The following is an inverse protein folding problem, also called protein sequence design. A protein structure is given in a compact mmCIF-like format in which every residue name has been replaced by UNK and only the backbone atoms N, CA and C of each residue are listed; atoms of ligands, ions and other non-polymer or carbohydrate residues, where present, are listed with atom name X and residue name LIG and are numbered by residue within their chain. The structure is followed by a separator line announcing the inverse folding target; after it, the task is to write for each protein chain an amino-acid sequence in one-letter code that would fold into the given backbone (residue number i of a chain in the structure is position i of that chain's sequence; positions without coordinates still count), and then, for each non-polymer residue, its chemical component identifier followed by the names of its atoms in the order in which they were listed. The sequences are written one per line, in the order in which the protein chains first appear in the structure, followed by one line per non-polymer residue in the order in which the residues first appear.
data_IF_846090432766
#
_entry.id   IF_846090432766
#
_cell.length_a   1.000
_cell.length_b   1.000
_cell.length_c   1.000
_cell.angle_alpha   90.00
_cell.angle_beta   90.00
_cell.angle_gamma   90.00
#
_symmetry.space_group_name_H-M   'P 1'
#
loop_
_entity.id
_entity.type
_entity.pdbx_description
1 polymer ?
#
# COMPACT_ATOMS: atom_id res chain seq x y z
N UNK A 1 10.46 -5.86 7.48
CA UNK A 1 11.31 -4.94 7.68
C UNK A 1 10.80 -3.18 6.80
N UNK A 2 11.12 -1.97 7.07
CA UNK A 2 10.92 -1.30 6.48
C UNK A 2 12.19 -1.24 5.23
N UNK A 3 11.81 -1.02 4.22
CA UNK A 3 12.75 -1.37 2.85
C UNK A 3 14.08 -0.04 2.79
N UNK A 4 13.38 1.14 2.91
CA UNK A 4 14.18 1.84 3.14
C UNK A 4 14.52 2.61 4.44
N UNK A 5 15.41 3.10 5.02
CA UNK A 5 16.11 3.59 6.52
C UNK A 5 15.08 4.54 6.95
N UNK A 6 15.26 4.59 8.08
CA UNK A 6 14.26 5.69 9.01
C UNK A 6 14.86 7.08 9.16
N UNK A 7 16.32 7.43 8.79
CA UNK A 7 16.92 8.39 8.80
C UNK A 7 16.34 9.56 7.85
N UNK A 8 15.92 8.68 6.73
CA UNK A 8 15.12 9.48 5.52
C UNK A 8 13.98 10.42 6.08
N UNK A 9 12.85 9.78 7.18
CA UNK A 9 12.16 10.55 7.53
C UNK A 9 12.55 11.55 9.06
N UNK A 10 13.53 11.36 9.31
CA UNK A 10 14.25 11.97 10.62
C UNK A 10 15.24 13.05 9.86
N UNK A 11 15.37 13.21 8.92
CA UNK A 11 15.74 14.39 8.03
C UNK A 11 14.99 15.51 7.99
N UNK A 12 13.85 14.74 7.93
CA UNK A 12 12.36 16.26 8.17
C UNK A 12 12.32 16.72 9.58
N UNK A 13 12.58 15.75 10.40
CA UNK A 13 12.42 16.97 12.09
C UNK A 13 13.08 18.08 11.95
N UNK A 14 11.70 18.87 13.18
CA UNK A 14 11.82 20.66 13.28
C UNK A 14 12.19 20.12 14.61
N UNK A 15 13.38 19.82 15.22
CA UNK A 15 13.84 19.96 16.74
C UNK A 15 14.03 21.27 17.02
N UNK A 16 14.31 22.55 16.81
CA UNK A 16 14.66 23.68 17.29
C UNK A 16 12.77 24.48 17.21
N UNK A 17 12.09 24.33 15.99
CA UNK A 17 10.77 24.84 16.35
C UNK A 17 10.08 24.16 17.13
N UNK A 18 9.91 22.89 17.10
CA UNK A 18 9.16 22.29 18.21
C UNK A 18 9.56 22.51 19.90
N UNK A 19 10.84 22.49 19.84
CA UNK A 19 11.75 23.19 21.46
C UNK A 19 10.82 25.02 21.36
N UNK A 20 11.31 26.18 20.97
CA UNK A 20 10.09 26.55 20.59
C UNK A 20 9.06 27.06 20.61
N UNK A 21 8.00 25.99 20.03
CA UNK A 21 6.90 26.08 20.42
C UNK A 21 6.32 25.42 21.65
N UNK A 22 6.72 24.35 22.46
CA UNK A 22 6.77 23.79 23.47
C UNK A 22 7.30 25.50 25.02
N UNK A 23 7.97 26.31 24.50
CA UNK A 23 8.60 27.75 25.28
C UNK A 23 7.33 28.07 24.95
N UNK A 24 7.08 28.99 23.74
CA UNK A 24 6.04 29.61 23.60
C UNK A 24 4.67 29.22 24.28
N UNK A 25 3.87 28.23 24.16
CA UNK A 25 3.07 27.42 25.28
C UNK A 25 3.20 27.98 26.26
N UNK A 26 4.43 27.35 27.24
CA UNK A 26 4.72 27.95 28.68
C UNK A 26 4.64 29.19 28.70
N UNK A 27 4.73 30.40 27.87
CA UNK A 27 5.33 31.69 28.05
C UNK A 27 3.78 32.16 27.79
N UNK A 28 3.10 31.80 27.03
CA UNK A 28 1.65 31.82 26.97
C UNK A 28 0.75 31.51 27.90
N UNK A 29 0.79 30.52 28.66
CA UNK A 29 0.33 29.91 30.03
C UNK A 29 0.88 31.04 30.88
N UNK A 30 2.05 31.51 31.22
CA UNK A 30 2.64 32.17 32.24
C UNK A 30 1.95 33.72 31.91
N UNK A 31 1.65 34.04 31.02
CA UNK A 31 1.13 35.53 30.50
C UNK A 31 -0.27 35.54 30.97
N UNK A 32 -0.72 34.51 30.05
CA UNK A 32 -2.55 34.25 30.47
C UNK A 32 -2.54 34.70 32.32
N UNK A 33 -1.88 33.72 33.01
CA UNK A 33 -2.33 34.35 34.43
C UNK A 33 -1.85 35.35 35.01
N UNK A 34 -0.48 35.97 34.54
CA UNK A 34 -0.60 37.28 34.66
C UNK A 34 -1.63 38.34 34.68
N UNK A 35 -1.87 37.98 33.56
CA UNK A 35 -3.15 38.74 32.82
C UNK A 35 -4.21 38.99 33.40
N UNK A 36 -4.85 37.68 33.64
CA UNK A 36 -5.83 37.34 34.87
C UNK A 36 -5.89 37.87 35.98
N UNK A 37 -4.40 38.37 36.56
CA UNK A 37 -4.18 39.25 37.82
C UNK A 37 -4.48 40.57 37.53
N UNK A 38 -3.90 41.00 36.83
CA UNK A 38 -3.90 42.48 36.10
C UNK A 38 -5.45 43.09 35.97
N UNK A 39 -6.67 41.97 35.30
CA UNK A 39 -7.68 42.34 35.17
C UNK A 39 -8.66 42.18 36.53
N UNK A 40 -7.91 41.67 36.97
CA UNK A 40 -8.77 41.56 38.83
C UNK A 40 -8.44 42.69 39.21
N UNK A 41 -7.14 43.20 39.46
CA UNK A 41 -6.63 44.79 39.79
C UNK A 41 -7.57 45.57 38.77
N UNK A 42 -7.75 45.45 37.68
CA UNK A 42 -8.08 46.69 36.70
C UNK A 42 -9.87 46.95 37.53
N UNK A 43 -10.23 45.82 38.00
CA UNK A 43 -11.90 45.52 38.22
C UNK A 43 -12.23 46.27 39.65
N UNK A 44 -10.92 46.43 40.66
CA UNK A 44 -10.95 46.64 41.54
C UNK A 44 -10.97 48.38 41.66
N UNK A 45 -11.64 49.00 42.80
CA UNK A 45 -11.80 50.70 42.61
C UNK A 45 -10.33 50.48 43.02
N UNK A 46 -9.20 50.27 43.52
CA UNK A 46 -8.21 50.64 44.39
C UNK A 46 -6.57 50.43 43.51
N UNK A 47 -6.69 50.47 42.29
CA UNK A 47 -5.74 50.22 41.06
C UNK A 47 -4.74 51.70 41.15
N UNK A 48 -4.99 52.70 41.70
CA UNK A 48 -3.87 53.38 41.70
C UNK A 48 -3.52 53.99 40.68
N UNK A 49 -4.07 53.99 39.24
CA UNK A 49 -3.46 54.12 38.02
C UNK A 49 -3.87 55.45 37.71
N UNK A 50 -3.52 56.17 36.99
CA UNK A 50 -4.03 57.47 36.23
C UNK A 50 -5.10 57.07 35.22
N UNK A 51 -6.09 58.10 34.86
CA UNK A 51 -6.88 57.67 33.97
C UNK A 51 -6.36 57.18 32.29
N UNK A 52 -4.76 57.93 32.36
CA UNK A 52 -4.36 57.70 31.02
C UNK A 52 -3.62 56.54 30.93
N UNK A 53 -2.97 56.37 31.82
CA UNK A 53 -2.43 54.54 32.21
C UNK A 53 -3.60 53.53 32.31
N UNK A 54 -4.74 53.66 33.22
CA UNK A 54 -5.82 52.86 33.21
C UNK A 54 -6.39 52.20 31.45
N UNK A 55 -6.51 53.30 30.61
CA UNK A 55 -7.35 52.84 29.74
C UNK A 55 -6.24 52.13 28.71
N UNK A 56 -4.70 52.82 28.54
CA UNK A 56 -4.02 52.47 27.85
C UNK A 56 -3.46 50.85 28.58
N UNK A 57 -3.44 50.23 29.54
CA UNK A 57 -3.77 49.05 29.89
C UNK A 57 -4.87 48.37 30.19
N UNK A 58 -6.08 48.61 30.42
CA UNK A 58 -7.44 47.88 29.87
C UNK A 58 -7.42 47.96 28.19
N UNK A 59 -7.05 48.86 27.32
CA UNK A 59 -7.00 48.40 26.18
C UNK A 59 -5.49 47.28 25.52
N UNK A 60 -4.41 47.12 26.36
CA UNK A 60 -3.69 46.71 26.35
C UNK A 60 -3.88 45.13 26.34
N UNK A 61 -4.72 44.65 27.72
CA UNK A 61 -5.03 43.78 28.08
C UNK A 61 -5.81 43.09 27.09
N UNK A 62 -6.82 44.05 27.01
CA UNK A 62 -8.42 43.46 26.40
C UNK A 62 -7.83 43.26 24.99
N UNK A 63 -7.01 44.03 24.20
CA UNK A 63 -5.94 43.59 23.06
C UNK A 63 -5.19 42.36 23.03
N UNK A 64 -4.33 41.51 24.46
CA UNK A 64 -3.40 41.30 23.98
C UNK A 64 -1.93 41.37 23.45
N UNK A 65 -2.22 43.19 23.74
CA UNK A 65 -0.80 43.33 23.13
C UNK A 65 -0.15 43.67 24.62
N UNK A 66 1.62 43.82 24.04
CA UNK A 66 2.44 44.63 25.08
C UNK A 66 1.74 45.81 25.41
N UNK A 67 1.41 45.90 26.74
CA UNK A 67 1.20 47.28 27.51
C UNK A 67 2.30 48.46 26.78
N UNK A 68 1.91 49.63 27.52
CA UNK A 68 2.77 50.89 27.40
C UNK A 68 3.66 50.61 28.25
N UNK A 69 5.23 50.90 28.34
CA UNK A 69 6.21 51.05 29.18
C UNK A 69 5.95 52.46 30.38
N UNK A 70 5.52 51.75 31.60
CA UNK A 70 5.04 52.91 32.95
C UNK A 70 5.99 52.78 33.78
N UNK A 71 5.85 53.57 34.85
CA UNK A 71 5.94 53.48 36.23
C UNK A 71 4.77 52.19 37.16
N UNK A 72 5.43 51.01 37.00
CA UNK A 72 3.88 50.22 37.45
C UNK A 72 3.49 50.65 39.01
N UNK A 73 1.93 50.95 39.09
CA UNK A 73 1.75 51.42 40.46
C UNK A 73 1.49 49.45 41.65
N UNK A 74 1.90 48.95 40.86
CA UNK A 74 1.97 47.35 41.24
C UNK A 74 2.78 46.42 40.99
N UNK A 75 3.68 45.25 41.81
CA UNK A 75 4.53 44.60 41.49
C UNK A 75 3.35 43.21 40.10
N UNK A 76 2.10 43.80 40.48
CA UNK A 76 1.45 42.41 39.20
C UNK A 76 1.77 43.47 37.76
N UNK A 77 1.04 44.37 37.75
CA UNK A 77 1.80 45.31 36.26
C UNK A 77 3.25 44.56 35.75
N UNK A 78 3.95 44.93 36.94
CA UNK A 78 5.37 44.37 36.19
C UNK A 78 5.71 43.33 36.07
N UNK A 79 5.03 42.11 36.52
CA UNK A 79 5.01 40.49 36.17
C UNK A 79 4.53 40.37 35.09
N UNK A 80 3.05 41.01 34.66
CA UNK A 80 2.72 41.17 33.49
C UNK A 80 3.41 41.83 32.30
N UNK A 81 4.32 42.93 32.46
CA UNK A 81 4.86 43.41 31.59
C UNK A 81 6.00 42.31 31.05
N UNK A 82 6.50 41.82 31.97
CA UNK A 82 7.49 41.22 31.63
C UNK A 82 7.47 39.97 31.15
N UNK A 83 6.09 39.36 31.61
CA UNK A 83 5.43 38.27 30.91
C UNK A 83 5.62 38.43 29.53
N UNK A 84 4.78 39.40 29.18
CA UNK A 84 4.50 39.79 28.14
C UNK A 84 5.60 40.03 26.72
N UNK A 85 6.86 40.70 27.51
CA UNK A 85 7.61 40.82 26.54
C UNK A 85 8.57 39.37 26.70
N UNK A 86 8.27 38.54 27.14
CA UNK A 86 9.02 37.23 27.26
C UNK A 86 8.21 35.93 26.46
N UNK A 87 6.99 36.39 26.45
CA UNK A 87 5.88 35.91 25.35
C UNK A 87 6.21 36.11 23.39
N UNK A 88 6.50 37.93 23.71
CA UNK A 88 6.50 38.66 22.50
C UNK A 88 8.18 37.84 21.71
N UNK A 89 9.30 37.33 22.84
CA UNK A 89 10.33 37.28 22.36
C UNK A 89 10.31 36.03 21.89
N UNK A 90 9.44 34.81 22.81
CA UNK A 90 8.94 33.49 22.37
C UNK A 90 8.24 32.99 20.79
N UNK A 91 7.62 34.43 20.82
CA UNK A 91 7.07 33.81 19.60
C UNK A 91 8.04 34.55 18.25
N UNK A 92 8.25 35.61 18.07
CA UNK A 92 9.82 35.99 17.20
C UNK A 92 10.15 34.61 16.89
N UNK A 93 11.11 34.21 18.18
CA UNK A 93 11.87 33.15 18.46
C UNK A 93 11.52 32.22 17.47
N UNK A 94 10.49 31.51 17.74
CA UNK A 94 9.43 30.34 17.18
C UNK A 94 9.29 30.77 15.70
N UNK A 95 8.96 32.07 15.38
CA UNK A 95 8.69 32.48 13.87
C UNK A 95 10.19 31.82 13.08
N UNK A 96 11.26 33.03 13.69
CA UNK A 96 12.49 32.37 13.21
C UNK A 96 12.85 31.27 13.02
N UNK A 97 12.77 29.84 13.67
CA UNK A 97 12.80 28.57 14.26
C UNK A 97 12.34 28.12 12.76
N UNK A 98 10.60 28.08 12.88
CA UNK A 98 10.06 27.75 11.74
C UNK A 98 10.17 28.09 11.09
N UNK A 99 10.32 29.24 10.19
CA UNK A 99 10.76 29.47 8.82
C UNK A 99 11.77 28.88 8.18
N UNK A 100 12.85 29.04 9.22
CA UNK A 100 14.18 28.24 9.27
C UNK A 100 14.34 26.59 8.36
N UNK A 101 13.58 25.86 9.74
CA UNK A 101 13.76 24.47 9.56
C UNK A 101 12.66 23.84 8.63
N UNK A 102 11.46 24.86 8.65
CA UNK A 102 10.56 24.52 6.78
C UNK A 102 11.22 24.40 5.96
N UNK A 103 11.74 25.37 5.50
CA UNK A 103 12.77 25.31 4.20
C UNK A 103 13.35 24.38 4.30
N UNK A 104 14.33 23.80 5.09
CA UNK A 104 15.33 23.26 5.21
C UNK A 104 14.61 21.84 5.11
N UNK A 105 13.66 21.56 5.40
CA UNK A 105 12.50 20.08 5.79
C UNK A 105 11.91 20.20 4.46
N UNK A 106 11.58 20.92 3.65
CA UNK A 106 10.88 21.19 2.58
C UNK A 106 11.87 20.61 1.23
N UNK A 107 12.92 21.07 1.83
CA UNK A 107 14.33 21.06 0.56
C UNK A 107 14.19 19.09 0.59
N UNK A 108 14.73 18.80 2.06
CA UNK A 108 14.91 17.36 2.45
C UNK A 108 13.78 16.43 1.86
N UNK A 109 12.56 16.60 2.18
CA UNK A 109 11.05 16.20 1.59
C UNK A 109 11.24 15.78 0.46
N UNK A 110 11.33 16.74 -0.84
CA UNK A 110 11.45 16.92 -1.62
C UNK A 110 12.87 16.02 -2.89
N UNK A 111 13.59 16.34 -2.07
CA UNK A 111 14.88 14.79 -2.54
C UNK A 111 14.77 14.14 -2.28
N UNK A 112 14.45 13.50 -0.82
CA UNK A 112 14.12 12.05 -0.85
C UNK A 112 12.97 11.64 -1.55
N UNK A 113 12.16 12.21 -1.45
CA UNK A 113 10.77 11.76 -2.63
C UNK A 113 11.10 11.58 -3.67
N UNK A 114 12.05 12.63 -4.70
CA UNK A 114 12.44 11.91 -6.07
C UNK A 114 13.29 11.25 -6.03
N UNK A 115 14.28 10.57 -5.05
CA UNK A 115 14.72 9.67 -5.29
C UNK A 115 14.79 8.42 -4.73
N UNK A 116 13.20 8.65 -3.87
CA UNK A 116 12.97 7.37 -3.34
C UNK A 116 11.35 6.58 -4.03
N UNK A 117 10.60 7.28 -4.25
CA UNK A 117 9.16 7.38 -4.59
C UNK A 117 8.80 6.88 -6.19
N UNK A 118 9.64 7.44 -7.02
CA UNK A 118 9.47 7.00 -8.39
C UNK A 118 9.87 5.27 -8.85
N UNK A 119 10.28 4.82 -7.49
CA UNK A 119 10.55 3.06 -7.88
C UNK A 119 9.65 2.83 -6.95
N UNK A 120 9.21 3.31 -6.09
CA UNK A 120 7.66 3.06 -4.77
C UNK A 120 6.49 2.88 -5.86
N UNK A 121 6.41 4.02 -6.79
CA UNK A 121 4.90 4.05 -7.26
C UNK A 121 5.06 3.71 -9.06
N UNK A 122 6.01 2.55 -8.90
CA UNK A 122 5.55 1.34 -10.08
C UNK A 122 4.58 0.35 -9.41
N UNK A 123 4.02 0.51 -8.36
CA UNK A 123 2.87 -0.26 -7.50
C UNK A 123 2.07 0.43 -7.11
N UNK A 124 1.93 1.63 -7.36
CA UNK A 124 1.10 2.49 -7.03
C UNK A 124 -0.31 2.15 -8.36
N UNK A 125 -1.22 2.74 -7.51
CA UNK A 125 -2.25 3.15 -8.77
C UNK A 125 -2.25 4.10 -9.34
N UNK A 126 -2.42 4.05 -11.14
CA UNK A 126 -2.13 5.03 -12.07
C UNK A 126 -1.78 6.18 -11.61
N UNK A 127 -3.43 6.66 -11.18
CA UNK A 127 -3.62 8.08 -10.81
C UNK A 127 -3.23 9.06 -9.19
N UNK A 128 -2.36 7.63 -8.67
CA UNK A 128 -1.57 8.30 -7.58
C UNK A 128 0.28 8.98 -8.70
N UNK A 129 0.60 7.97 -9.40
CA UNK A 129 1.44 7.43 -10.03
C UNK A 129 1.54 9.17 -10.77
N UNK A 130 0.59 9.41 -11.45
CA UNK A 130 0.48 10.84 -12.64
C UNK A 130 0.70 12.20 -11.68
N UNK A 131 -0.05 11.98 -10.40
CA UNK A 131 0.16 13.17 -9.93
C UNK A 131 1.04 13.52 -9.19
N UNK A 132 1.94 11.98 -8.82
CA UNK A 132 3.52 12.59 -8.10
C UNK A 132 4.68 12.23 -8.82
N UNK A 133 4.55 11.73 -10.03
CA UNK A 133 5.51 11.66 -11.42
C UNK A 133 5.54 13.40 -12.11
N UNK A 134 4.61 14.08 -12.43
CA UNK A 134 4.40 15.42 -13.06
C UNK A 134 5.24 16.30 -12.27
N UNK A 135 5.60 16.09 -10.95
CA UNK A 135 6.45 16.73 -10.17
C UNK A 135 8.35 16.71 -9.43
N UNK A 136 8.61 15.05 -10.39
CA UNK A 136 9.69 15.16 -9.78
C UNK A 136 10.43 15.54 -11.34
N UNK A 137 9.90 16.01 -11.84
CA UNK A 137 10.63 16.46 -13.16
C UNK A 137 11.89 17.04 -12.82
N UNK A 138 13.25 17.03 -13.52
CA UNK A 138 14.06 17.38 -12.96
C UNK A 138 14.60 19.07 -13.54
N UNK A 139 14.06 20.08 -12.58
CA UNK A 139 14.00 21.22 -12.28
C UNK A 139 14.68 21.52 -11.08
N UNK A 140 16.03 21.63 -11.78
CA UNK A 140 16.83 22.30 -10.61
C UNK A 140 17.03 23.73 -10.56
N UNK A 141 16.23 24.22 -9.23
CA UNK A 141 15.76 25.33 -8.83
C UNK A 141 14.49 25.37 -7.67
N UNK A 142 14.35 26.96 -7.49
CA UNK A 142 13.85 26.99 -6.15
C UNK A 142 12.53 26.02 -5.69
N UNK A 143 12.33 25.82 -4.74
CA UNK A 143 10.95 25.27 -4.82
C UNK A 143 9.58 26.03 -4.92
N UNK A 144 8.64 25.34 -5.48
CA UNK A 144 7.52 26.04 -5.31
C UNK A 144 6.66 26.79 -4.24
N UNK A 145 6.56 27.94 -4.54
CA UNK A 145 5.70 28.66 -3.82
C UNK A 145 4.58 28.10 -2.48
N UNK A 146 4.68 27.85 -1.48
CA UNK A 146 3.74 26.84 -0.60
C UNK A 146 2.60 27.69 -0.74
N UNK A 147 1.75 27.32 -1.44
CA UNK A 147 0.28 27.89 -1.60
C UNK A 147 -0.44 26.26 -1.22
N UNK A 148 -2.04 26.47 -1.12
CA UNK A 148 -2.86 25.29 -0.85
C UNK A 148 -2.73 24.16 -1.25
N UNK A 149 -2.35 24.00 -2.49
CA UNK A 149 -1.77 22.51 -3.46
C UNK A 149 -1.22 21.85 -3.02
N UNK A 150 0.26 22.79 -3.17
CA UNK A 150 1.87 22.58 -2.52
C UNK A 150 1.81 21.95 -1.22
N UNK A 151 0.97 22.26 -0.08
CA UNK A 151 1.12 21.68 0.82
C UNK A 151 -0.05 20.80 1.32
N UNK A 152 -0.80 19.92 -0.31
CA UNK A 152 -1.72 19.09 0.14
C UNK A 152 -0.66 17.63 -0.87
N UNK A 153 -0.08 18.26 -1.57
CA UNK A 153 1.31 17.61 -2.40
C UNK A 153 2.59 17.03 -1.32
N UNK A 154 3.08 18.17 -1.05
CA UNK A 154 4.44 17.70 0.28
C UNK A 154 3.42 16.94 1.38
N UNK A 155 1.98 17.04 2.07
CA UNK A 155 1.54 15.99 3.07
C UNK A 155 1.48 14.46 1.99
N UNK A 156 0.93 14.90 0.81
CA UNK A 156 1.30 13.36 0.06
C UNK A 156 2.52 12.82 0.61
N UNK A 157 3.50 13.39 -0.66
CA UNK A 157 4.90 12.98 -0.44
C UNK A 157 5.38 12.43 1.07
N UNK A 158 5.01 12.91 2.09
CA UNK A 158 5.43 12.98 3.48
C UNK A 158 4.80 11.87 3.86
N UNK A 159 3.69 11.66 3.84
CA UNK A 159 2.87 10.12 4.24
C UNK A 159 3.38 9.03 3.60
N UNK A 160 3.50 8.72 2.26
CA UNK A 160 4.15 8.11 1.41
C UNK A 160 5.51 7.65 1.98
N UNK A 161 6.59 8.68 2.33
CA UNK A 161 7.93 8.49 3.01
C UNK A 161 7.61 7.76 4.25
N UNK A 162 7.03 8.47 5.06
CA UNK A 162 6.56 7.92 6.47
C UNK A 162 6.48 6.05 6.12
N UNK A 163 5.42 6.22 5.36
CA UNK A 163 4.98 4.48 5.19
C UNK A 163 5.88 3.60 4.98
N UNK A 164 6.97 4.00 3.70
CA UNK A 164 8.06 3.66 3.30
C UNK A 164 8.95 3.11 4.50
N UNK A 165 8.99 4.12 5.57
CA UNK A 165 10.57 4.08 5.84
C UNK A 165 10.47 3.72 7.77
N UNK A 166 9.02 3.57 7.73
CA UNK A 166 8.66 3.72 9.17
C UNK A 166 7.14 2.80 9.25
N UNK A 167 6.83 1.93 8.22
CA UNK A 167 5.88 0.84 8.04
C UNK A 167 6.57 -0.61 7.73
N UNK A 168 6.30 -1.73 8.11
CA UNK A 168 7.04 -3.38 7.62
C UNK A 168 5.59 -3.44 7.10
N UNK A 169 5.43 -2.87 5.73
CA UNK A 169 4.68 -3.15 4.60
C UNK A 169 4.93 -4.58 3.61
N UNK A 170 4.93 -5.58 3.58
CA UNK A 170 5.10 -6.55 2.66
C UNK A 170 5.30 -6.23 1.37
N UNK A 171 6.33 -4.89 1.09
CA UNK A 171 5.80 -4.52 -0.72
C UNK A 171 7.27 -4.05 -0.93
N UNK A 172 7.73 -5.38 -1.91
CA UNK A 172 8.81 -4.98 -2.81
C UNK A 172 9.82 -4.96 -1.66
N UNK A 173 10.93 -3.81 -2.21
CA UNK A 173 12.16 -3.66 -1.67
C UNK A 173 11.92 -3.15 -0.52
N UNK A 174 11.02 -1.95 -0.78
CA UNK A 174 10.34 -1.36 0.17
C UNK A 174 10.02 -1.56 1.68
N UNK A 175 9.27 -3.30 1.58
CA UNK A 175 9.73 -3.81 2.81
C UNK A 175 9.82 -5.64 2.23
N UNK A 176 11.21 -5.83 2.29
CA UNK A 176 11.23 -7.11 2.19
C UNK A 176 11.62 -7.85 3.65
N UNK A 177 10.65 -8.68 3.07
CA UNK A 177 10.90 -10.03 3.68
C UNK A 177 12.11 -10.64 4.09
N UNK A 178 12.11 -11.30 5.35
CA UNK A 178 13.39 -12.26 5.95
C UNK A 178 13.07 -13.22 6.81
N UNK A 179 14.17 -14.17 7.03
CA UNK A 179 14.09 -15.31 7.41
C UNK A 179 14.96 -15.11 8.79
N UNK A 180 14.56 -15.89 9.85
CA UNK A 180 15.57 -16.11 11.09
C UNK A 180 15.05 -17.58 11.68
N UNK A 181 15.88 -17.60 13.04
CA UNK A 181 15.98 -18.96 13.47
C UNK A 181 16.23 -18.64 14.97
N UNK A 182 15.32 -19.56 16.04
CA UNK A 182 15.06 -20.14 16.86
C UNK A 182 16.66 -20.44 17.19
N UNK A 183 17.01 -19.49 18.31
CA UNK A 183 18.71 -19.53 19.00
C UNK A 183 18.68 -19.79 20.05
N UNK A 184 19.25 -21.14 20.78
CA UNK A 184 19.43 -21.72 22.54
C UNK A 184 20.71 -20.82 22.95
N UNK A 185 21.37 -20.19 22.17
CA UNK A 185 22.62 -19.65 22.44
C UNK A 185 22.31 -18.11 22.67
N UNK A 186 22.07 -17.46 22.02
CA UNK A 186 21.88 -15.97 22.60
C UNK A 186 20.78 -15.97 23.61
N UNK A 187 21.33 -14.61 24.20
CA UNK A 187 20.48 -13.93 24.77
C UNK A 187 19.72 -12.70 24.36
N UNK A 188 18.41 -13.37 24.02
CA UNK A 188 17.42 -12.14 23.50
C UNK A 188 17.28 -11.96 22.01
N UNK A 189 17.13 -10.75 21.10
CA UNK A 189 16.55 -10.96 20.04
C UNK A 189 18.09 -10.08 19.31
N UNK A 190 18.55 -10.83 18.00
CA UNK A 190 19.55 -10.31 17.37
C UNK A 190 19.04 -9.95 15.96
N UNK A 191 19.33 -8.76 15.55
CA UNK A 191 19.02 -8.56 14.10
C UNK A 191 19.81 -8.08 13.17
N UNK A 192 20.37 -8.19 12.21
CA UNK A 192 21.55 -7.65 11.46
C UNK A 192 21.25 -8.04 9.97
N UNK A 193 20.65 -6.89 9.08
CA UNK A 193 20.08 -7.00 7.94
C UNK A 193 21.30 -6.59 7.36
N UNK A 194 21.56 -7.33 6.53
CA UNK A 194 22.46 -6.90 5.15
C UNK A 194 21.97 -5.65 4.32
N UNK A 195 23.27 -4.85 3.88
CA UNK A 195 22.40 -3.90 2.14
C UNK A 195 21.69 -4.56 1.17
N UNK A 196 20.88 -3.87 0.71
CA UNK A 196 19.55 -4.21 -0.60
C UNK A 196 19.18 -5.33 -0.27
N UNK A 197 18.37 -6.11 -1.57
CA UNK A 197 18.10 -6.78 -1.71
C UNK A 197 18.78 -8.74 -2.03
N UNK A 198 18.44 -9.79 -1.34
CA UNK A 198 19.29 -11.29 -1.08
C UNK A 198 18.18 -11.70 -2.44
N UNK A 199 17.07 -11.81 -2.68
CA UNK A 199 16.54 -11.97 -3.48
C UNK A 199 14.76 -11.53 -3.84
N UNK A 200 14.78 -11.35 -5.50
CA UNK A 200 13.70 -10.88 -5.80
C UNK A 200 12.85 -11.61 -6.74
N UNK A 201 11.65 -11.92 -6.38
CA UNK A 201 10.57 -12.87 -7.01
C UNK A 201 9.29 -12.22 -7.67
N UNK A 202 9.25 -12.01 -8.90
CA UNK A 202 8.39 -11.41 -9.47
C UNK A 202 7.14 -12.90 -9.87
N UNK A 203 6.06 -12.24 -10.10
CA UNK A 203 4.87 -13.39 -10.29
C UNK A 203 3.84 -12.31 -11.03
N UNK A 204 2.65 -13.29 -11.48
CA UNK A 204 1.40 -12.28 -12.17
C UNK A 204 0.46 -12.76 -11.13
N UNK A 205 0.05 -11.87 -10.53
CA UNK A 205 -1.36 -11.84 -9.62
C UNK A 205 -2.43 -12.50 -10.03
N UNK A 206 -2.82 -13.15 -8.94
CA UNK A 206 -3.84 -13.97 -8.98
C UNK A 206 -4.83 -13.77 -10.19
N UNK A 207 -5.21 -12.14 -9.96
CA UNK A 207 -6.67 -12.33 -10.90
C UNK A 207 -6.39 -12.44 -12.37
N UNK A 208 -5.02 -12.27 -12.54
CA UNK A 208 -4.31 -12.23 -14.15
C UNK A 208 -4.77 -13.77 -14.89
N UNK A 209 -4.98 -14.82 -13.76
CA UNK A 209 -4.88 -16.36 -13.90
C UNK A 209 -6.08 -16.31 -14.02
N UNK A 210 -7.21 -16.04 -13.14
CA UNK A 210 -8.82 -15.78 -13.54
C UNK A 210 -9.17 -15.26 -14.64
N UNK A 211 -8.51 -13.78 -15.23
CA UNK A 211 -8.99 -13.47 -16.37
C UNK A 211 -8.40 -14.90 -17.85
N UNK A 212 -6.93 -15.15 -17.68
CA UNK A 212 -6.96 -16.10 -18.65
C UNK A 212 -7.89 -17.36 -18.52
N UNK A 213 -8.47 -18.04 -17.64
CA UNK A 213 -9.15 -19.19 -17.29
C UNK A 213 -10.93 -18.43 -17.82
N UNK A 214 -10.72 -17.29 -17.20
CA UNK A 214 -12.42 -16.81 -17.96
C UNK A 214 -12.48 -16.76 -19.92
N UNK A 215 -11.22 -16.24 -19.86
CA UNK A 215 -11.12 -16.14 -21.89
C UNK A 215 -11.19 -17.62 -22.28
N UNK A 216 -10.45 -18.73 -21.73
CA UNK A 216 -9.89 -20.01 -22.11
C UNK A 216 -11.36 -20.73 -22.26
N UNK A 217 -12.32 -20.35 -20.85
CA UNK A 217 -13.84 -21.20 -21.05
C UNK A 217 -14.31 -20.66 -21.54
N UNK A 218 -14.25 -19.53 -21.84
CA UNK A 218 -15.24 -19.27 -23.06
C UNK A 218 -15.18 -19.15 -24.70
N UNK A 219 -13.97 -20.58 -24.64
CA UNK A 219 -13.11 -20.61 -26.30
C UNK A 219 -14.21 -22.13 -26.46
N UNK A 220 -15.29 -22.48 -27.05
CA UNK A 220 -15.54 -24.23 -27.02
C UNK A 220 -14.69 -25.00 -27.07
N UNK A 221 -13.66 -24.76 -28.29
CA UNK A 221 -12.53 -25.46 -28.87
C UNK A 221 -11.52 -25.92 -27.87
N UNK A 222 -11.67 -25.22 -26.82
CA UNK A 222 -10.92 -26.03 -25.76
C UNK A 222 -11.49 -27.36 -25.10
N UNK A 223 -12.36 -27.39 -25.17
CA UNK A 223 -13.58 -28.66 -24.29
C UNK A 223 -13.13 -29.42 -24.32
N UNK A 224 -12.62 -30.07 -25.56
CA UNK A 224 -11.84 -31.41 -25.61
C UNK A 224 -10.91 -31.90 -24.90
N UNK A 225 -9.41 -30.63 -24.79
CA UNK A 225 -8.68 -30.96 -24.05
C UNK A 225 -8.30 -30.91 -22.46
N UNK A 226 -9.36 -30.62 -22.04
CA UNK A 226 -10.12 -30.38 -20.74
C UNK A 226 -10.67 -31.90 -20.35
N UNK A 227 -9.55 -32.16 -18.89
CA UNK A 227 -10.20 -33.13 -18.12
C UNK A 227 -11.11 -32.82 -17.23
N UNK A 228 -12.37 -33.48 -17.36
CA UNK A 228 -13.32 -33.51 -16.48
C UNK A 228 -13.56 -34.13 -15.36
N UNK A 229 -13.71 -33.72 -14.05
CA UNK A 229 -13.79 -34.57 -13.16
C UNK A 229 -15.00 -34.31 -12.31
N UNK A 230 -15.52 -35.64 -11.31
CA UNK A 230 -16.60 -35.27 -10.37
C UNK A 230 -16.67 -34.03 -9.39
N UNK A 231 -17.83 -33.14 -9.22
CA UNK A 231 -18.03 -32.17 -8.72
C UNK A 231 -17.46 -32.34 -7.16
N UNK A 232 -16.65 -31.51 -6.40
CA UNK A 232 -16.56 -31.61 -5.57
C UNK A 232 -17.46 -31.49 -4.25
N UNK A 233 -18.54 -30.94 -4.47
CA UNK A 233 -19.66 -30.87 -3.57
C UNK A 233 -20.67 -32.04 -3.92
N UNK A 234 -20.41 -33.65 -4.28
CA UNK A 234 -20.81 -34.34 -4.55
C UNK A 234 -20.24 -35.37 -4.92
N UNK A 235 -21.20 -36.75 -4.55
CA UNK A 235 -20.74 -38.30 -4.75
C UNK A 235 -21.48 -39.23 -5.53
N UNK A 236 -20.76 -40.04 -5.96
CA UNK A 236 -21.08 -41.56 -6.51
C UNK A 236 -22.11 -42.17 -5.58
N UNK A 237 -23.02 -42.78 -5.64
CA UNK A 237 -23.81 -43.79 -4.33
C UNK A 237 -24.76 -44.33 -5.42
N UNK A 238 -23.99 -45.36 -5.84
CA UNK A 238 -24.79 -46.57 -6.81
C UNK A 238 -25.59 -46.23 -8.12
N UNK A 239 -26.47 -45.84 -8.28
CA UNK A 239 -26.56 -45.70 -9.27
C UNK A 239 -28.01 -43.98 -9.07
N UNK A 240 -26.48 -43.14 -8.55
CA UNK A 240 -27.08 -42.05 -8.24
C UNK A 240 -26.14 -40.87 -7.91
N UNK A 241 -25.95 -39.74 -8.53
CA UNK A 241 -25.17 -38.58 -7.63
C UNK A 241 -26.12 -37.96 -6.79
N UNK A 242 -24.81 -37.70 -5.67
CA UNK A 242 -25.59 -37.08 -4.37
C UNK A 242 -24.76 -35.79 -4.02
N UNK A 243 -25.83 -34.48 -4.02
CA UNK A 243 -25.53 -33.28 -4.26
C UNK A 243 -24.64 -32.99 -1.73
N UNK A 244 -24.11 -33.05 -1.97
CA UNK A 244 -23.51 -32.54 -0.23
C UNK A 244 -23.81 -32.24 0.35
N UNK A 245 -23.96 -30.81 -0.38
CA UNK A 245 -24.83 -29.71 0.58
C UNK A 245 -26.37 -29.87 0.79
N UNK A 246 -27.59 -30.64 -0.16
CA UNK A 246 -28.75 -30.68 0.06
C UNK A 246 -29.16 -31.60 0.18
N UNK A 247 -28.00 -32.75 -0.25
CA UNK A 247 -28.35 -34.41 0.01
C UNK A 247 -29.69 -34.53 -1.14
N UNK A 248 -29.81 -33.57 -2.09
CA UNK A 248 -30.48 -34.05 -3.70
C UNK A 248 -29.52 -35.01 -4.76
N UNK A 249 -30.76 -36.06 -5.19
CA UNK A 249 -30.10 -37.00 -5.87
C UNK A 249 -30.80 -36.88 -7.54
N UNK A 250 -29.48 -37.11 -8.37
CA UNK A 250 -30.00 -37.55 -9.62
C UNK A 250 -29.96 -38.58 -9.99
N UNK A 251 -30.06 -39.69 -10.41
CA UNK A 251 -30.21 -40.56 -11.20
C UNK A 251 -29.73 -40.49 -12.40
N UNK A 252 -29.35 -41.54 -11.87
CA UNK A 252 -27.60 -41.70 -13.37
C UNK A 252 -27.78 -43.35 -14.09
N UNK A 253 -28.26 -43.25 -15.43
CA UNK A 253 -27.95 -44.39 -15.99
C UNK A 253 -26.65 -45.37 -16.14
N UNK A 254 -27.02 -46.75 -16.53
CA UNK A 254 -25.47 -47.34 -16.88
C UNK A 254 -24.11 -46.87 -17.40
N UNK A 255 -24.85 -45.92 -18.56
CA UNK A 255 -23.67 -45.36 -19.82
C UNK A 255 -23.12 -44.00 -18.86
N UNK A 256 -24.06 -43.09 -17.86
CA UNK A 256 -23.38 -42.14 -17.28
C UNK A 256 -22.55 -42.52 -15.89
N UNK A 257 -22.85 -43.69 -15.13
CA UNK A 257 -21.72 -44.03 -14.15
C UNK A 257 -20.36 -44.46 -14.82
N UNK A 258 -20.21 -44.95 -16.23
CA UNK A 258 -19.31 -45.66 -16.89
C UNK A 258 -18.56 -44.22 -17.02
N UNK A 259 -19.17 -43.39 -17.96
CA UNK A 259 -18.38 -42.03 -18.30
C UNK A 259 -17.90 -41.57 -16.94
N UNK A 260 -18.49 -41.36 -16.13
CA UNK A 260 -18.39 -40.58 -14.81
C UNK A 260 -16.80 -41.30 -14.09
N UNK A 261 -17.01 -42.63 -13.96
CA UNK A 261 -15.99 -43.03 -13.45
C UNK A 261 -14.77 -42.96 -14.22
N UNK A 262 -14.64 -42.72 -15.15
CA UNK A 262 -13.11 -41.88 -16.05
C UNK A 262 -13.43 -40.94 -15.45
N UNK A 263 -14.20 -39.92 -15.14
CA UNK A 263 -14.05 -38.49 -14.98
C UNK A 263 -12.95 -38.22 -14.11
N UNK A 264 -11.27 -38.30 -14.15
CA UNK A 264 -11.12 -38.17 -12.56
C UNK A 264 -10.24 -37.11 -12.28
N UNK A 265 -10.50 -36.16 -13.59
CA UNK A 265 -9.36 -35.00 -13.25
C UNK A 265 -8.06 -35.06 -14.08
N UNK A 266 -7.73 -35.89 -14.70
CA UNK A 266 -6.23 -36.59 -15.20
C UNK A 266 -6.79 -36.51 -16.85
N UNK A 267 -7.51 -37.35 -17.37
CA UNK A 267 -7.53 -38.10 -18.29
C UNK A 267 -8.63 -37.06 -18.96
N UNK A 268 -8.43 -36.72 -20.13
CA UNK A 268 -8.75 -35.32 -21.06
C UNK A 268 -9.90 -35.99 -22.14
N UNK A 269 -10.72 -35.11 -22.18
CA UNK A 269 -12.21 -35.15 -23.09
C UNK A 269 -11.80 -36.20 -24.28
N UNK A 270 -11.17 -35.48 -25.34
CA UNK A 270 -10.99 -35.95 -26.59
C UNK A 270 -10.78 -37.50 -26.27
N UNK A 271 -9.79 -38.18 -25.08
CA UNK A 271 -9.92 -39.49 -24.74
C UNK A 271 -10.86 -40.45 -24.30
N UNK A 272 -12.13 -39.86 -23.59
CA UNK A 272 -13.44 -40.15 -23.42
C UNK A 272 -14.11 -40.70 -24.82
N UNK A 273 -13.77 -40.32 -25.54
CA UNK A 273 -14.65 -40.96 -26.72
C UNK A 273 -15.57 -39.60 -27.37
N UNK A 274 -16.53 -40.03 -28.28
CA UNK A 274 -17.38 -39.24 -29.11
C UNK A 274 -18.73 -38.67 -27.97
N UNK A 275 -18.74 -38.19 -26.09
CA UNK A 275 -19.44 -38.67 -25.61
C UNK A 275 -19.42 -36.96 -24.92
N UNK A 276 -18.92 -35.76 -25.55
CA UNK A 276 -18.69 -34.34 -25.64
C UNK A 276 -20.42 -33.72 -25.28
N UNK A 277 -21.33 -34.39 -25.52
CA UNK A 277 -22.44 -33.93 -25.42
C UNK A 277 -23.24 -34.00 -24.10
N UNK A 278 -22.83 -35.53 -23.51
CA UNK A 278 -23.18 -35.96 -22.31
C UNK A 278 -22.18 -35.27 -21.44
N UNK A 279 -21.11 -34.63 -21.68
CA UNK A 279 -20.24 -33.89 -20.48
C UNK A 279 -20.83 -32.86 -20.40
N UNK A 280 -21.12 -31.90 -21.46
CA UNK A 280 -22.09 -30.51 -21.33
C UNK A 280 -23.02 -30.80 -20.80
N UNK A 281 -23.99 -31.79 -20.73
CA UNK A 281 -25.32 -31.97 -19.89
C UNK A 281 -24.75 -32.47 -18.52
N UNK A 282 -24.02 -33.17 -18.47
CA UNK A 282 -23.37 -33.67 -16.77
C UNK A 282 -22.99 -32.01 -16.54
N UNK A 283 -22.09 -31.51 -17.19
CA UNK A 283 -21.56 -29.87 -17.17
C UNK A 283 -22.58 -29.09 -16.23
N UNK A 284 -24.03 -28.71 -17.24
CA UNK A 284 -24.83 -28.16 -17.06
C UNK A 284 -25.64 -28.23 -15.98
N UNK A 285 -25.71 -29.41 -15.15
CA UNK A 285 -26.07 -30.11 -13.94
C UNK A 285 -25.39 -30.10 -12.66
N UNK A 286 -23.55 -29.72 -12.96
CA UNK A 286 -23.00 -29.82 -11.97
C UNK A 286 -22.91 -30.65 -11.38
N UNK A 287 -22.93 -31.83 -12.08
CA UNK A 287 -22.66 -33.69 -12.01
C UNK A 287 -21.05 -33.46 -12.04
N UNK A 288 -20.19 -32.84 -12.71
CA UNK A 288 -19.00 -32.75 -13.51
C UNK A 288 -18.72 -31.18 -13.58
N UNK A 289 -17.05 -30.81 -13.21
CA UNK A 289 -16.48 -29.60 -12.94
C UNK A 289 -15.60 -29.75 -14.27
N UNK A 290 -16.28 -29.46 -15.65
CA UNK A 290 -15.17 -29.34 -17.27
C UNK A 290 -14.77 -28.29 -17.70
N UNK A 291 -13.75 -27.39 -16.54
CA UNK A 291 -13.71 -26.79 -17.07
C UNK A 291 -11.74 -26.10 -16.84
N UNK A 292 -11.43 -24.70 -17.16
CA UNK A 292 -10.00 -23.84 -16.99
C UNK A 292 -10.19 -23.93 -15.53
N UNK A 293 -9.70 -24.03 -14.05
CA UNK A 293 -9.94 -23.62 -13.40
C UNK A 293 -8.70 -22.90 -12.37
N UNK A 294 -8.41 -22.25 -11.29
CA UNK A 294 -6.98 -21.32 -11.41
C UNK A 294 -6.88 -22.17 -9.71
N UNK A 295 -5.68 -23.26 -9.85
CA UNK A 295 -5.66 -23.89 -8.21
C UNK A 295 -5.91 -22.78 -7.41
N UNK A 296 -6.17 -23.34 -6.28
CA UNK A 296 -6.21 -22.77 -5.01
C UNK A 296 -4.89 -22.35 -4.41
N UNK A 297 -4.64 -21.24 -3.37
CA UNK A 297 -3.11 -20.75 -2.88
C UNK A 297 -2.06 -21.26 -3.37
N UNK A 298 -2.01 -21.64 -4.53
CA UNK A 298 -0.98 -21.51 -5.79
C UNK A 298 -0.50 -20.07 -6.13
N UNK A 299 0.71 -19.72 -5.72
CA UNK A 299 0.95 -18.09 -6.10
C UNK A 299 1.46 -17.77 -7.80
N UNK A 300 2.29 -19.32 -8.47
CA UNK A 300 2.21 -19.03 -9.80
C UNK A 300 1.28 -19.77 -10.83
N UNK A 301 0.19 -19.64 -10.51
CA UNK A 301 -1.07 -19.89 -10.84
C UNK A 301 -1.29 -19.89 -12.25
N UNK A 302 -1.02 -18.56 -13.04
CA UNK A 302 -1.00 -18.51 -14.53
C UNK A 302 0.26 -19.17 -14.85
N UNK A 303 1.12 -19.78 -14.33
CA UNK A 303 2.20 -20.52 -14.57
C UNK A 303 1.89 -21.90 -15.51
N UNK A 304 0.56 -22.83 -14.16
CA UNK A 304 0.32 -23.98 -13.95
C UNK A 304 -0.48 -23.75 -15.72
N UNK A 305 -1.48 -22.78 -15.63
CA UNK A 305 -2.42 -22.45 -16.94
C UNK A 305 -1.38 -22.82 -18.03
N UNK A 306 -0.22 -22.26 -18.39
CA UNK A 306 0.60 -22.38 -19.42
C UNK A 306 1.26 -23.44 -19.44
N UNK A 307 1.42 -24.57 -18.48
CA UNK A 307 1.91 -25.80 -18.18
C UNK A 307 0.31 -26.47 -18.63
N UNK A 308 -0.40 -26.49 -18.26
CA UNK A 308 -1.78 -27.45 -18.46
C UNK A 308 -1.73 -27.20 -19.83
N UNK A 309 -1.83 -25.79 -20.27
CA UNK A 309 -1.88 -25.67 -22.09
C UNK A 309 -0.74 -26.76 -23.12
N UNK A 310 0.48 -26.77 -22.57
CA UNK A 310 1.52 -26.98 -23.23
C UNK A 310 1.53 -28.86 -23.15
N UNK A 311 0.45 -29.26 -22.38
CA UNK A 311 0.00 -31.02 -22.26
C UNK A 311 -1.03 -31.31 -23.20
N UNK A 312 -1.66 -29.96 -23.83
CA UNK A 312 -2.39 -29.84 -25.22
C UNK A 312 -1.52 -30.78 -25.94
N UNK A 313 -2.68 -31.41 -26.79
CA UNK A 313 -2.48 -32.27 -27.71
C UNK A 313 -2.04 -31.30 -29.25
N UNK A 314 -0.89 -31.22 -29.98
CA UNK A 314 -0.35 -30.25 -31.02
C UNK A 314 -1.46 -30.17 -31.94
N UNK A 315 -1.82 -29.27 -32.32
CA UNK A 315 -2.86 -28.24 -33.05
C UNK A 315 -3.01 -27.03 -33.02
N UNK A 316 -4.27 -26.36 -33.51
CA UNK A 316 -4.27 -24.70 -33.66
C UNK A 316 -4.76 -24.03 -32.32
N UNK A 317 -5.61 -25.03 -31.88
CA UNK A 317 -5.78 -24.37 -30.39
C UNK A 317 -4.66 -24.19 -29.33
N UNK A 318 -4.10 -25.10 -29.06
CA UNK A 318 -2.79 -25.15 -28.20
C UNK A 318 -2.15 -24.23 -28.83
N UNK A 319 -1.86 -24.12 -30.30
CA UNK A 319 -0.86 -22.91 -30.92
C UNK A 319 -1.23 -21.25 -30.05
N UNK A 320 -3.05 -21.22 -30.93
CA UNK A 320 -3.70 -19.97 -30.86
C UNK A 320 -3.50 -19.68 -29.08
N UNK A 321 -3.42 -20.25 -27.94
CA UNK A 321 -3.44 -19.84 -26.87
C UNK A 321 -2.15 -19.49 -26.01
N UNK A 322 -1.25 -20.28 -26.87
CA UNK A 322 -0.22 -19.89 -26.05
C UNK A 322 0.83 -18.68 -26.65
N UNK A 323 0.51 -18.37 -27.90
CA UNK A 323 0.93 -17.46 -28.81
C UNK A 323 -0.06 -15.81 -28.15
N UNK A 324 -0.88 -16.46 -27.76
CA UNK A 324 -1.73 -15.18 -26.31
C UNK A 324 -1.12 -15.08 -25.11
N UNK A 325 -0.95 -16.25 -24.22
CA UNK A 325 -0.64 -16.49 -23.40
C UNK A 325 0.60 -16.32 -22.81
N UNK A 326 1.70 -16.56 -23.24
CA UNK A 326 3.22 -17.15 -23.08
C UNK A 326 3.75 -15.33 -23.30
N UNK A 327 3.29 -14.55 -23.91
CA UNK A 327 3.88 -12.98 -23.81
C UNK A 327 3.47 -12.25 -23.09
N UNK A 328 2.37 -12.99 -22.35
CA UNK A 328 2.09 -12.17 -20.68
C UNK A 328 3.23 -12.95 -19.71
N UNK A 329 3.30 -14.63 -19.76
CA UNK A 329 3.89 -14.98 -18.65
C UNK A 329 5.47 -14.66 -18.40
N UNK A 330 5.68 -14.24 -19.71
CA UNK A 330 7.43 -13.93 -19.83
C UNK A 330 7.82 -12.50 -19.11
N UNK A 331 6.30 -11.47 -19.07
CA UNK A 331 6.67 -9.84 -18.47
C UNK A 331 7.04 -10.12 -16.61
N UNK A 332 6.80 -11.11 -15.85
CA UNK A 332 7.39 -11.03 -14.48
C UNK A 332 8.77 -10.95 -14.63
N UNK A 333 9.59 -11.86 -15.46
CA UNK A 333 11.15 -12.23 -15.39
C UNK A 333 11.89 -10.81 -15.94
N UNK A 334 11.16 -10.42 -17.29
CA UNK A 334 11.28 -9.25 -17.90
C UNK A 334 11.34 -8.28 -16.65
N UNK A 335 10.69 -7.73 -16.29
CA UNK A 335 10.16 -6.78 -15.02
C UNK A 335 11.21 -7.20 -13.67
N UNK A 336 11.47 -8.32 -13.14
CA UNK A 336 12.37 -8.40 -12.33
C UNK A 336 13.79 -7.79 -12.72
N UNK A 337 14.07 -8.57 -13.89
CA UNK A 337 15.57 -7.99 -14.75
C UNK A 337 15.53 -6.68 -14.54
N UNK A 338 14.25 -4.97 -15.04
CA UNK A 338 14.62 -4.56 -15.65
C UNK A 338 14.84 -3.64 -13.94
N UNK A 339 15.81 -2.85 -14.00
CA UNK A 339 16.51 -1.78 -13.26
C UNK A 339 16.00 -0.06 -13.43
N UNK A 340 15.54 0.10 -14.62
CA UNK A 340 14.79 1.32 -14.67
C UNK A 340 13.48 1.51 -14.46
N UNK A 341 13.26 2.37 -13.65
CA UNK A 341 11.73 2.56 -12.89
C UNK A 341 11.04 2.77 -14.17
N UNK A 342 11.03 3.67 -15.59
CA UNK A 342 10.24 3.84 -16.74
C UNK A 342 10.18 2.52 -17.35
N UNK A 343 11.41 1.54 -17.86
CA UNK A 343 10.84 0.30 -18.21
C UNK A 343 10.15 -0.38 -17.35
N UNK A 344 10.31 -0.78 -15.91
CA UNK A 344 9.47 -1.23 -15.41
C UNK A 344 7.64 -0.96 -15.48
N UNK A 345 7.57 0.42 -15.51
CA UNK A 345 6.37 0.85 -15.39
C UNK A 345 6.12 0.68 -16.89
N UNK A 346 6.88 0.82 -18.15
CA UNK A 346 6.14 0.21 -19.33
C UNK A 346 5.62 -1.70 -19.42
N UNK A 347 6.28 -2.29 -18.87
CA UNK A 347 5.70 -4.04 -18.43
C UNK A 347 4.83 -3.89 -18.10
N UNK A 348 4.48 -3.09 -16.96
CA UNK A 348 3.43 -3.17 -15.86
C UNK A 348 1.76 -2.88 -16.85
N UNK A 349 2.54 -1.33 -17.78
CA UNK A 349 1.58 -1.20 -18.72
C UNK A 349 1.03 -2.24 -19.94
N UNK A 350 2.21 -2.65 -20.49
CA UNK A 350 2.48 -3.63 -21.23
C UNK A 350 0.98 -4.88 -21.18
N UNK A 351 1.36 -5.66 -19.58
CA UNK A 351 0.78 -6.69 -18.73
C UNK A 351 -0.89 -6.49 -18.48
N UNK A 352 -1.12 -4.85 -18.36
CA UNK A 352 -2.71 -4.29 -18.43
C UNK A 352 -3.24 -4.68 -19.89
N UNK A 353 -2.51 -3.83 -21.02
CA UNK A 353 -3.38 -3.92 -21.80
C UNK A 353 -3.40 -5.39 -22.66
N UNK A 354 -2.65 -6.47 -22.45
CA UNK A 354 -2.91 -7.69 -23.30
C UNK A 354 -4.02 -8.62 -22.29
N UNK A 355 -3.78 -8.22 -20.98
CA UNK A 355 -4.94 -8.76 -20.01
C UNK A 355 -5.88 -7.79 -20.65
N UNK A 356 -6.54 -7.38 -20.77
CA UNK A 356 -7.51 -6.43 -21.01
C UNK A 356 -7.80 -6.68 -22.80
N UNK A 357 -7.34 -7.00 -23.70
CA UNK A 357 -7.29 -7.71 -24.80
C UNK A 357 -7.99 -8.79 -24.75
N UNK A 358 -7.51 -10.16 -23.67
CA UNK A 358 -8.11 -11.23 -23.18
C UNK A 358 -9.66 -11.34 -23.02
N UNK A 359 -10.25 -9.68 -22.85
CA UNK A 359 -11.59 -9.74 -22.15
C UNK A 359 -11.67 -9.81 -20.34
N UNK A 360 -10.68 -9.82 -20.09
CA UNK A 360 -9.81 -9.98 -18.40
C UNK A 360 -9.95 -8.80 -17.63
N UNK A 361 -10.42 -7.65 -18.80
CA UNK A 361 -10.44 -6.48 -18.15
C UNK A 361 -11.30 -6.29 -16.63
N UNK A 362 -10.63 -6.20 -15.32
CA UNK A 362 -10.88 -6.13 -14.20
C UNK A 362 -12.05 -5.08 -14.43
N UNK A 363 -13.54 -4.64 -14.50
CA UNK A 363 -14.18 -3.62 -14.20
C UNK A 363 -13.81 -2.74 -12.71
N UNK A 364 -13.12 -1.94 -12.52
CA UNK A 364 -12.58 -1.21 -11.11
C UNK A 364 -13.93 -1.05 -10.16
N UNK A 365 -14.78 -1.50 -10.39
CA UNK A 365 -16.21 -1.82 -9.85
C UNK A 365 -16.77 -2.52 -8.73
N UNK A 366 -15.87 -3.53 -8.67
CA UNK A 366 -15.82 -4.79 -7.68
C UNK A 366 -14.69 -4.95 -6.49
N UNK A 367 -15.31 -3.47 -5.96
CA UNK A 367 -14.14 -2.85 -4.62
C UNK A 367 -14.34 -4.15 -3.71
N UNK A 368 -13.90 -5.71 -3.95
CA UNK A 368 -13.23 -5.89 -3.06
C UNK A 368 -12.23 -5.28 -1.55
N UNK A 369 -12.13 -5.27 -0.82
CA UNK A 369 -11.47 -4.53 0.10
C UNK A 369 -10.14 -5.86 -0.07
N UNK A 370 -8.82 -4.85 -0.50
CA UNK A 370 -7.55 -5.64 -0.83
C UNK A 370 -7.49 -6.66 -2.21
N UNK A 371 -8.43 -5.79 -3.19
CA UNK A 371 -8.01 -6.35 -4.24
C UNK A 371 -6.74 -6.16 -4.96
N UNK A 372 -6.12 -7.06 -5.35
CA UNK A 372 -4.81 -6.13 -5.98
C UNK A 372 -5.02 -5.82 -7.41
N UNK A 373 -4.95 -4.51 -8.36
CA UNK A 373 -4.76 -3.94 -8.95
C UNK A 373 -3.53 -4.45 -10.12
N UNK A 374 -2.89 -4.52 -9.60
CA UNK A 374 -1.49 -4.58 -10.45
C UNK A 374 -1.46 -5.93 -11.12
N UNK A 375 -1.29 -6.07 -12.19
CA UNK A 375 -0.75 -7.60 -12.79
C UNK A 375 0.57 -8.13 -12.64
N UNK A 376 1.20 -7.24 -12.00
CA UNK A 376 2.69 -8.00 -11.53
C UNK A 376 2.88 -8.06 -9.88
N UNK A 377 3.37 -8.69 -9.20
CA UNK A 377 3.49 -8.41 -7.62
C UNK A 377 5.16 -8.97 -7.64
N UNK A 378 5.49 -8.39 -6.82
CA UNK A 378 7.03 -8.60 -6.73
C UNK A 378 7.41 -8.60 -4.90
N UNK A 379 8.09 -9.53 -4.77
CA UNK A 379 8.47 -10.06 -3.54
C UNK A 379 10.10 -10.42 -3.34
N UNK A 380 10.37 -9.56 -2.56
CA UNK A 380 12.11 -9.08 -2.28
C UNK A 380 12.03 -9.31 -0.71
N UNK A 381 13.30 -10.65 -0.83
CA UNK A 381 14.05 -11.14 0.56
C UNK A 381 15.11 -9.82 0.40
N UNK A 382 15.71 -10.00 1.80
CA UNK A 382 16.68 -9.34 2.76
C UNK A 382 17.52 -10.34 3.52
N UNK A 383 18.34 -10.53 3.36
CA UNK A 383 19.83 -11.24 4.29
C UNK A 383 19.22 -10.83 6.11
N UNK A 384 18.73 -11.19 6.60
CA UNK A 384 18.47 -10.27 7.95
C UNK A 384 19.25 -10.27 9.03
N UNK A 385 19.82 -12.15 9.26
CA UNK A 385 20.63 -12.77 10.04
C UNK A 385 19.72 -12.75 11.40
N UNK A 386 18.88 -13.07 11.27
CA UNK A 386 17.24 -12.83 12.72
C UNK A 386 17.80 -14.22 13.49
N UNK A 387 17.85 -13.60 14.87
CA UNK A 387 17.81 -14.71 15.87
C UNK A 387 16.95 -14.44 16.95
N UNK A 388 16.50 -15.30 17.58
CA UNK A 388 15.21 -15.15 18.81
C UNK A 388 15.68 -16.36 19.87
N UNK A 389 15.97 -15.71 20.97
CA UNK A 389 16.28 -17.11 21.89
C UNK A 389 14.89 -17.81 22.34
N UNK A 390 14.74 -19.41 22.56
CA UNK A 390 13.35 -19.74 22.70
C UNK A 390 12.96 -19.54 23.82
N UNK A 391 13.20 -19.14 25.01
CA UNK A 391 12.66 -18.27 26.16
C UNK A 391 11.76 -17.48 26.05
N UNK A 392 12.14 -16.58 24.57
CA UNK A 392 11.39 -15.38 24.25
C UNK A 392 9.88 -15.88 23.20
N UNK A 393 9.67 -17.03 23.15
CA UNK A 393 8.79 -17.35 22.43
C UNK A 393 7.40 -18.37 23.32
#
# INVERSE_FOLDING_TARGET
MAGVPFETVERLCTPATSAAARELLVRSEEFSQAKSEVEEILRSRTHGLSKELFRAWHKAIRSGTVPPIADPPSRAFAICWDRASKLASAEAHFDQCLQRELEIAREALHDSARTILPAYLVFAAEGLHERLSRQFSPVVGALPPRNKSERAHERTMLLYLQRICAKNDSLSAFGPGGWGKIDKQISGITLTPASGIAQRESFLERWTAHGAAAALNADPDIRAELSPRLHPNGRLDGDQFVFTETGETVPLDVHMIELLARCDGETPAYSLGLEIKLLEQLAQQNIVRWEVEVPALEPYAFDVLISDILQWRDGPTRKRWLDLLQPIAILPARFAQATETVSRIQIMDEACERLEQLGSARKTSDRFLYSATNPICEECFRECRFSINESLI
#
